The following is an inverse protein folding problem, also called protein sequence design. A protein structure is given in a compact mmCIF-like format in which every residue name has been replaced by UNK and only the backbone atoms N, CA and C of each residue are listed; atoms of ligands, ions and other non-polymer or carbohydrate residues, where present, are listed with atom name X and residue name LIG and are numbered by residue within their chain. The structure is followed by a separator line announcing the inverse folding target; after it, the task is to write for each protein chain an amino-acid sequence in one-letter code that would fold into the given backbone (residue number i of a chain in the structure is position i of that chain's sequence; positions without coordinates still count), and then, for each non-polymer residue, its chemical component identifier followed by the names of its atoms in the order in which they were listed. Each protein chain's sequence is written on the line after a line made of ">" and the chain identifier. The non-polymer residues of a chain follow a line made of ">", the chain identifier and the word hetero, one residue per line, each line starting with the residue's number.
data_IF_881675777919
#
_entry.id   IF_881675777919
#
_cell.length_a   1.000
_cell.length_b   1.000
_cell.length_c   1.000
_cell.angle_alpha   90.00
_cell.angle_beta   90.00
_cell.angle_gamma   90.00
#
_symmetry.space_group_name_H-M   'P 1'
#
loop_
_entity.id
_entity.type
_entity.pdbx_description
1 polymer ?
#
# COMPACT_ATOMS: atom_id res chain seq x y z
N UNK A 1 -4.82 -1.22 -15.04
CA UNK A 1 -4.52 -1.47 -13.99
C UNK A 1 -3.99 -0.48 -13.12
N UNK A 2 -4.54 0.26 -12.52
CA UNK A 2 -4.79 1.44 -11.37
C UNK A 2 -3.49 0.57 -10.52
N UNK A 3 -2.83 2.36 -10.05
CA UNK A 3 -1.78 2.18 -8.93
C UNK A 3 -2.23 1.44 -7.59
N UNK A 4 -3.45 1.65 -7.00
CA UNK A 4 -4.15 0.56 -5.92
C UNK A 4 -4.33 -0.58 -6.33
N UNK A 5 -4.56 -1.43 -7.54
CA UNK A 5 -4.26 -2.54 -7.60
C UNK A 5 -3.28 -3.50 -7.60
N UNK A 6 -1.87 -2.66 -8.39
CA UNK A 6 -0.54 -2.98 -8.41
C UNK A 6 -0.10 -3.09 -6.93
N UNK A 7 -0.27 -1.95 -6.28
CA UNK A 7 -0.05 -2.26 -4.31
C UNK A 7 -0.81 -3.72 -3.71
N UNK A 8 -2.60 -3.55 -4.32
CA UNK A 8 -2.85 -4.59 -4.00
C UNK A 8 -2.27 -6.32 -3.77
N UNK A 9 -1.63 -6.39 -5.28
CA UNK A 9 -0.91 -7.52 -5.96
C UNK A 9 0.08 -7.72 -5.16
N UNK A 10 0.97 -6.84 -4.68
CA UNK A 10 2.57 -6.68 -4.30
C UNK A 10 2.06 -6.81 -2.86
N UNK A 11 1.10 -6.66 -2.04
CA UNK A 11 0.62 -6.80 -0.77
C UNK A 11 0.43 -8.85 -0.58
N UNK A 12 -0.33 -9.12 -1.88
CA UNK A 12 -0.27 -10.45 -1.57
C UNK A 12 0.85 -11.31 -1.80
N UNK A 13 1.65 -10.91 -2.90
CA UNK A 13 3.38 -11.28 -2.98
C UNK A 13 3.79 -11.10 -1.49
N UNK A 14 4.05 -9.81 -1.05
CA UNK A 14 4.70 -10.01 0.33
C UNK A 14 3.78 -10.53 1.15
N UNK A 15 2.78 -10.68 1.66
CA UNK A 15 1.85 -11.76 2.82
C UNK A 15 2.89 -13.33 2.31
N UNK A 16 2.76 -13.68 0.75
CA UNK A 16 3.03 -15.21 1.08
C UNK A 16 4.24 -15.57 1.03
N UNK A 17 5.10 -14.38 1.12
CA UNK A 17 6.60 -14.38 1.28
C UNK A 17 7.03 -13.77 3.02
N UNK A 18 5.92 -13.88 3.87
CA UNK A 18 6.12 -13.75 4.91
C UNK A 18 6.70 -12.02 5.01
N UNK A 19 6.57 -11.07 4.23
CA UNK A 19 7.25 -9.89 4.61
C UNK A 19 6.17 -8.82 4.24
N UNK A 20 6.75 -7.37 5.09
CA UNK A 20 5.68 -6.07 5.42
C UNK A 20 6.10 -5.60 3.83
N UNK A 21 4.76 -5.34 3.26
CA UNK A 21 4.37 -4.34 2.25
C UNK A 21 4.84 -2.93 2.90
N UNK A 22 5.95 -2.03 1.62
CA UNK A 22 6.19 -0.61 2.28
C UNK A 22 6.20 -0.34 0.71
N UNK A 23 5.91 1.11 0.76
CA UNK A 23 6.17 2.12 -0.32
C UNK A 23 5.60 3.74 -0.30
N UNK A 24 6.50 4.31 -1.46
CA UNK A 24 6.24 5.62 -1.39
C UNK A 24 5.08 6.18 -1.65
N UNK A 25 4.57 7.65 -1.67
CA UNK A 25 4.11 8.34 -2.35
C UNK A 25 4.67 9.54 -2.75
N UNK A 26 4.23 10.57 -3.79
CA UNK A 26 4.79 11.56 -4.20
C UNK A 26 4.92 11.63 -5.97
N UNK A 27 5.50 12.92 -6.78
CA UNK A 27 5.01 13.12 -7.68
C UNK A 27 5.44 12.41 -9.09
N UNK A 28 7.25 11.09 -8.50
CA UNK A 28 7.97 10.48 -8.93
C UNK A 28 7.38 9.24 -8.67
N UNK A 29 6.83 9.05 -8.07
CA UNK A 29 6.19 7.48 -7.24
C UNK A 29 5.61 7.15 -8.28
N UNK A 30 4.71 7.74 -8.99
CA UNK A 30 3.33 7.00 -9.22
C UNK A 30 1.73 7.18 -8.31
N UNK A 31 2.02 6.80 -7.21
CA UNK A 31 1.14 6.68 -6.01
C UNK A 31 0.63 8.18 -5.49
N UNK A 32 -0.03 8.53 -5.79
CA UNK A 32 -1.03 9.91 -4.93
C UNK A 32 -1.21 9.04 -3.81
N UNK A 33 -1.52 10.10 -2.56
CA UNK A 33 -2.18 10.31 -1.34
C UNK A 33 -3.21 9.32 -1.80
N UNK A 34 -4.36 9.57 -2.85
CA UNK A 34 -4.75 8.93 -3.19
C UNK A 34 -5.14 7.26 -2.99
N UNK A 35 -4.05 6.77 -3.21
CA UNK A 35 -3.81 5.22 -3.11
C UNK A 35 -4.14 4.85 -1.62
N UNK A 36 -3.54 5.75 -0.59
CA UNK A 36 -3.60 5.47 0.83
C UNK A 36 -5.35 5.23 1.19
N UNK A 37 -5.84 6.16 1.01
CA UNK A 37 -7.00 6.30 1.14
C UNK A 37 -8.23 5.34 0.12
N UNK A 38 -7.91 4.82 -0.90
CA UNK A 38 -7.94 3.69 -1.76
C UNK A 38 -7.72 2.38 -0.83
N UNK A 39 -6.65 1.94 -0.35
CA UNK A 39 -6.41 0.94 0.42
C UNK A 39 -7.38 0.75 1.50
N UNK A 40 -7.68 2.35 2.59
CA UNK A 40 -8.05 2.29 4.03
C UNK A 40 -9.51 1.30 3.06
N UNK A 41 -10.55 2.35 2.72
CA UNK A 41 -11.56 2.01 2.21
C UNK A 41 -12.13 0.52 1.88
N UNK A 42 -10.75 -0.01 1.06
CA UNK A 42 -10.65 -1.56 0.70
C UNK A 42 -10.42 -2.29 1.99
N UNK A 43 -10.69 -1.83 3.37
CA UNK A 43 -9.88 -2.42 4.31
C UNK A 43 -8.29 -2.77 4.56
N UNK A 44 -7.60 -2.30 3.94
CA UNK A 44 -6.27 -2.23 4.66
C UNK A 44 -6.08 -1.65 5.83
N UNK A 45 -5.19 -2.02 6.12
CA UNK A 45 -4.29 -1.29 7.02
C UNK A 45 -3.04 -0.75 6.68
N UNK A 46 -3.28 0.68 6.44
CA UNK A 46 -1.74 1.34 6.31
C UNK A 46 -1.50 2.31 7.35
N UNK A 47 0.23 1.77 7.63
CA UNK A 47 0.80 2.81 8.53
C UNK A 47 1.36 3.53 7.71
N UNK A 48 1.60 5.34 8.10
CA UNK A 48 2.45 6.07 7.92
C UNK A 48 3.66 5.87 8.53
N UNK A 49 5.12 5.61 7.79
CA UNK A 49 6.68 5.23 8.41
C UNK A 49 7.40 7.09 8.32
N UNK A 50 6.80 7.52 7.63
CA UNK A 50 7.32 8.88 7.55
C UNK A 50 6.66 9.91 6.56
N UNK A 51 7.34 11.32 6.41
CA UNK A 51 6.84 12.03 5.14
C UNK A 51 6.21 11.63 4.13
N UNK A 52 6.45 10.82 3.36
CA UNK A 52 5.63 10.11 2.09
C UNK A 52 5.47 8.88 1.99
N UNK A 53 6.60 8.27 3.20
CA UNK A 53 6.40 6.77 2.94
C UNK A 53 5.46 5.70 4.25
N UNK A 54 4.64 4.55 3.80
CA UNK A 54 4.09 3.96 4.29
C UNK A 54 4.49 2.22 4.10
N UNK A 55 3.53 1.70 5.02
CA UNK A 55 3.84 -0.19 5.16
C UNK A 55 2.21 0.11 5.45
N UNK A 56 1.43 -1.70 4.80
CA UNK A 56 0.86 -2.20 4.68
C UNK A 56 0.35 -2.72 5.73
N UNK A 57 0.15 -2.70 6.75
CA UNK A 57 0.49 -3.98 7.79
C UNK A 57 -0.52 -4.80 8.31
N UNK A 58 -1.64 -4.93 7.28
CA UNK A 58 -2.52 -6.08 7.20
C UNK A 58 -3.67 -5.79 6.32
N UNK A 59 -4.46 -6.37 6.00
CA UNK A 59 -5.47 -6.86 4.68
C UNK A 59 -6.87 -7.53 4.73
N UNK A 60 -7.74 -6.92 4.43
CA UNK A 60 -8.55 -7.59 4.43
C UNK A 60 -8.54 -9.54 3.91
N UNK A 61 -9.19 -9.77 4.93
CA UNK A 61 -8.84 -11.77 4.86
C UNK A 61 -9.19 -12.61 3.66
#
# INVERSE_FOLDING_TARGET
>A
MTNTERLIEGYKQCKAQGTTMRFSTGRYTGNGTSVVEALRRRGYTVNRLGSSYYEVADGPA
#
